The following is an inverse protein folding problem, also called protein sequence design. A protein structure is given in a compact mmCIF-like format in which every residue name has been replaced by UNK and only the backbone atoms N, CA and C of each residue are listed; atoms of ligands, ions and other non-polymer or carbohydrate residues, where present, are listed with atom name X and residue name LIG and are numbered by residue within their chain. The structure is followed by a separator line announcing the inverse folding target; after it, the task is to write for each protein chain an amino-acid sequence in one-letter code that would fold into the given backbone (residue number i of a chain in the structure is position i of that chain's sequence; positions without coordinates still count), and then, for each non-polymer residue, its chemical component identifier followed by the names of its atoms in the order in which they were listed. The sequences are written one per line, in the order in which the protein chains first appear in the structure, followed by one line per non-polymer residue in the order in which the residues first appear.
data_IF_687338990538
#
_entry.id   IF_687338990538
#
_cell.length_a   1.000
_cell.length_b   1.000
_cell.length_c   1.000
_cell.angle_alpha   90.00
_cell.angle_beta   90.00
_cell.angle_gamma   90.00
#
_symmetry.space_group_name_H-M   'P 1'
#
loop_
_entity.id
_entity.type
_entity.pdbx_description
1 polymer ?
#
# COMPACT_ATOMS: atom_id res chain seq x y z
N UNK A 1 21.17 -20.85 6.51
CA UNK A 1 19.69 -20.65 7.06
C UNK A 1 19.38 -19.26 6.96
N UNK A 2 19.03 -19.06 5.85
CA UNK A 2 18.58 -17.18 5.05
C UNK A 2 17.02 -17.43 5.30
N UNK A 3 16.59 -16.91 6.16
CA UNK A 3 15.21 -16.67 6.41
C UNK A 3 14.76 -15.97 4.81
N UNK A 4 14.32 -16.22 3.80
CA UNK A 4 13.29 -15.60 2.65
C UNK A 4 12.03 -14.88 3.74
N UNK A 5 12.37 -13.76 3.24
CA UNK A 5 11.44 -12.58 4.08
C UNK A 5 9.87 -13.12 3.18
N UNK A 6 9.05 -13.45 4.39
CA UNK A 6 7.26 -13.83 3.71
C UNK A 6 6.91 -12.52 3.29
N UNK A 7 6.85 -12.27 1.91
CA UNK A 7 6.18 -10.95 1.22
C UNK A 7 4.93 -11.44 2.05
N UNK A 8 4.24 -11.04 2.70
CA UNK A 8 2.96 -10.88 3.63
C UNK A 8 2.02 -10.42 2.71
N UNK A 9 2.16 -9.66 1.69
CA UNK A 9 1.28 -9.38 0.54
C UNK A 9 1.06 -10.36 -0.91
N UNK A 10 1.35 -11.70 -0.80
CA UNK A 10 1.58 -12.33 -1.61
C UNK A 10 0.43 -13.49 -1.44
N UNK A 11 -0.56 -13.17 -0.62
CA UNK A 11 -1.65 -14.33 -0.11
C UNK A 11 -3.40 -13.43 -0.22
N UNK A 12 -4.45 -14.43 -0.88
CA UNK A 12 -5.54 -13.72 -1.06
C UNK A 12 -5.88 -13.55 -2.24
N UNK A 13 -5.95 -14.28 -3.61
CA UNK A 13 -6.80 -13.89 -4.71
C UNK A 13 -8.28 -14.80 -4.48
N UNK A 14 -8.64 -13.84 -4.38
CA UNK A 14 -10.65 -14.38 -3.93
C UNK A 14 -10.85 -13.83 -5.54
N UNK A 15 -11.36 -14.49 -6.70
CA UNK A 15 -11.99 -14.07 -7.77
C UNK A 15 -13.41 -14.29 -6.99
N UNK A 16 -14.19 -13.21 -6.36
CA UNK A 16 -15.75 -13.34 -6.28
C UNK A 16 -16.41 -12.25 -7.54
N UNK A 17 -16.66 -13.29 -8.79
CA UNK A 17 -17.07 -12.47 -9.64
C UNK A 17 -18.25 -12.35 -9.74
N UNK A 18 -18.88 -11.28 -8.73
CA UNK A 18 -19.72 -10.44 -8.89
C UNK A 18 -20.12 -9.06 -9.52
N UNK A 19 -20.33 -9.16 -11.10
CA UNK A 19 -19.95 -7.71 -11.77
C UNK A 19 -20.95 -6.69 -10.90
N UNK A 20 -20.00 -5.94 -10.55
CA UNK A 20 -20.31 -4.37 -10.30
C UNK A 20 -19.65 -3.52 -11.51
N UNK A 21 -20.74 -3.06 -12.02
CA UNK A 21 -20.37 -2.33 -13.24
C UNK A 21 -19.65 -1.19 -13.56
N UNK A 22 -19.67 -0.90 -12.14
CA UNK A 22 -19.70 0.76 -12.09
C UNK A 22 -18.80 1.29 -10.91
N UNK A 23 -18.48 -0.04 -10.16
CA UNK A 23 -17.95 0.35 -8.56
C UNK A 23 -16.78 -0.52 -7.86
N UNK A 24 -16.00 -1.42 -8.97
CA UNK A 24 -14.79 -2.16 -8.49
C UNK A 24 -13.49 -0.79 -8.36
N UNK A 25 -12.82 -0.51 -7.12
CA UNK A 25 -12.03 -0.12 -6.69
C UNK A 25 -10.52 -1.33 -6.54
N UNK A 26 -9.29 -1.13 -7.30
CA UNK A 26 -8.42 -1.77 -7.14
C UNK A 26 -7.54 -1.52 -6.01
N UNK A 27 -7.04 -2.63 -5.54
CA UNK A 27 -6.21 -2.66 -4.01
C UNK A 27 -4.67 -2.36 -4.56
N UNK A 28 -3.44 -1.17 -4.02
CA UNK A 28 -2.64 -1.48 -4.24
C UNK A 28 -1.86 -0.91 -3.36
N UNK A 29 -0.04 -1.46 -3.23
CA UNK A 29 0.84 -1.15 -2.70
C UNK A 29 1.55 -0.25 -3.01
N UNK A 30 2.11 0.59 -2.52
CA UNK A 30 3.23 1.03 -2.99
C UNK A 30 4.85 0.72 -1.94
N UNK A 31 5.98 0.13 -2.38
CA UNK A 31 6.95 -1.00 -1.96
C UNK A 31 8.20 0.13 -2.79
N UNK A 32 9.03 0.06 -0.77
CA UNK A 32 10.74 0.73 -1.51
C UNK A 32 11.20 0.29 -3.01
N UNK A 33 11.69 0.66 -3.87
CA UNK A 33 12.36 0.25 -4.69
C UNK A 33 14.14 -0.16 -4.21
N UNK A 34 14.48 0.52 -3.75
CA UNK A 34 15.75 -0.17 -2.81
C UNK A 34 15.78 0.30 -1.72
N UNK A 35 16.82 0.09 -0.83
CA UNK A 35 17.12 0.40 0.56
C UNK A 35 17.49 1.27 1.03
N UNK A 36 17.23 2.04 1.80
CA UNK A 36 16.94 3.54 2.05
C UNK A 36 16.10 4.57 2.76
N UNK A 37 16.43 5.74 3.41
CA UNK A 37 15.29 6.29 3.80
C UNK A 37 14.12 7.21 2.87
N UNK A 38 12.65 6.64 3.63
CA UNK A 38 11.66 6.96 2.66
C UNK A 38 10.85 7.77 3.48
N UNK A 39 10.23 9.27 3.15
CA UNK A 39 9.44 10.24 3.80
C UNK A 39 8.46 9.39 4.75
N UNK A 40 8.26 9.77 6.40
CA UNK A 40 6.98 9.34 7.03
C UNK A 40 6.17 10.46 6.81
N UNK A 41 4.52 10.14 6.64
CA UNK A 41 3.47 11.03 6.20
C UNK A 41 2.46 11.11 7.46
N UNK A 42 2.22 11.76 8.85
CA UNK A 42 1.22 12.24 9.46
C UNK A 42 0.18 12.89 8.89
N UNK A 43 -1.19 12.19 9.25
CA UNK A 43 -2.35 13.35 9.70
C UNK A 43 -2.27 14.57 9.85
N UNK A 44 -2.94 15.31 9.43
CA UNK A 44 -3.02 16.57 10.21
C UNK A 44 -1.62 17.57 9.66
N UNK A 45 -0.91 17.15 8.80
CA UNK A 45 0.65 17.45 8.64
C UNK A 45 0.25 17.51 7.03
N UNK A 46 1.01 18.52 6.47
CA UNK A 46 1.40 18.74 5.29
C UNK A 46 2.54 18.17 4.49
N UNK A 47 3.39 18.77 5.19
CA UNK A 47 4.88 17.85 5.14
C UNK A 47 5.59 17.25 5.47
N UNK A 48 6.65 16.10 5.48
CA UNK A 48 6.76 14.95 6.24
C UNK A 48 7.68 15.10 7.39
N UNK A 49 7.08 14.28 8.25
CA UNK A 49 7.54 14.29 9.54
C UNK A 49 8.62 14.03 10.40
N UNK A 50 9.58 13.34 9.31
CA UNK A 50 10.06 12.34 9.38
C UNK A 50 11.05 11.56 8.49
N UNK A 51 11.73 10.51 8.30
CA UNK A 51 12.43 9.45 7.63
C UNK A 51 12.10 8.36 8.22
N UNK A 52 12.28 7.04 7.27
CA UNK A 52 11.67 5.46 7.56
C UNK A 52 13.13 4.49 6.72
N UNK A 53 14.29 4.26 7.59
CA UNK A 53 14.44 3.11 6.51
C UNK A 53 13.79 2.07 6.44
N UNK A 54 13.76 1.82 5.10
CA UNK A 54 12.72 0.83 4.57
C UNK A 54 13.83 -0.15 3.49
N UNK A 55 13.53 -1.17 3.76
CA UNK A 55 14.85 -2.31 3.10
C UNK A 55 13.82 -2.38 1.12
N UNK A 56 14.21 -2.58 0.08
CA UNK A 56 13.93 -3.21 -0.98
C UNK A 56 12.67 -4.28 -0.94
N UNK A 57 11.50 -3.69 -1.41
CA UNK A 57 9.96 -4.83 -1.23
C UNK A 57 9.52 -4.27 0.16
N UNK A 58 10.01 -3.18 0.74
CA UNK A 58 9.35 -3.29 2.59
C UNK A 58 7.87 -2.29 1.85
N UNK A 59 7.23 -2.22 2.91
CA UNK A 59 5.47 -1.55 2.28
C UNK A 59 6.09 -0.26 2.45
N UNK A 60 5.65 0.78 1.88
CA UNK A 60 5.77 1.88 2.24
C UNK A 60 4.01 2.44 2.21
N UNK A 61 3.58 2.32 1.24
CA UNK A 61 2.16 2.92 1.84
C UNK A 61 0.99 1.54 1.03
N UNK A 62 -0.51 1.42 1.56
CA UNK A 62 -1.16 0.89 0.77
C UNK A 62 -2.91 1.56 0.53
N UNK A 63 -3.13 1.70 0.08
CA UNK A 63 -4.46 2.21 -0.63
C UNK A 63 -5.35 1.78 -1.63
N UNK A 64 -6.73 2.12 -2.17
CA UNK A 64 -7.59 1.88 -2.48
C UNK A 64 -7.94 3.34 -4.31
N UNK A 65 -8.12 2.63 -5.03
CA UNK A 65 -8.14 3.53 -6.10
C UNK A 65 -9.21 2.40 -7.67
N UNK A 66 -9.78 3.39 -8.12
CA UNK A 66 -10.55 2.90 -9.16
C UNK A 66 -10.09 2.97 -10.70
N UNK A 67 -8.20 3.17 -10.30
CA UNK A 67 -7.44 3.23 -11.55
C UNK A 67 -6.04 3.41 -10.34
N UNK A 68 -5.39 2.71 -10.19
CA UNK A 68 -4.43 2.76 -9.33
C UNK A 68 -2.98 3.27 -10.52
N UNK A 69 -2.95 2.78 -11.65
CA UNK A 69 -1.94 3.23 -11.95
C UNK A 69 -2.21 4.47 -12.75
N UNK A 70 -2.84 5.28 -12.70
CA UNK A 70 -3.47 6.83 -12.94
C UNK A 70 -3.40 7.51 -11.85
N UNK A 71 -3.13 7.03 -10.82
CA UNK A 71 -3.30 7.66 -9.50
C UNK A 71 -1.92 8.65 -9.30
N UNK A 72 -0.63 8.25 -9.48
CA UNK A 72 0.70 8.89 -9.48
C UNK A 72 1.35 8.23 -10.55
N UNK A 73 1.87 9.72 -11.13
CA UNK A 73 2.65 9.65 -12.29
C UNK A 73 3.50 9.23 -11.84
N UNK A 74 4.28 8.12 -13.01
CA UNK A 74 5.93 7.90 -12.94
C UNK A 74 7.14 8.48 -12.27
N UNK A 75 7.14 9.69 -12.79
CA UNK A 75 8.20 10.62 -11.91
C UNK A 75 7.67 10.81 -10.17
N UNK A 76 6.62 10.80 -10.06
CA UNK A 76 6.40 11.13 -8.50
C UNK A 76 6.66 9.86 -7.82
N UNK A 77 6.28 8.30 -8.34
CA UNK A 77 7.01 7.40 -7.81
C UNK A 77 8.25 7.02 -7.64
N UNK A 78 8.80 7.80 -8.78
CA UNK A 78 10.42 8.16 -8.94
C UNK A 78 11.13 8.58 -7.74
N UNK A 79 10.43 9.85 -7.92
CA UNK A 79 11.29 10.82 -6.90
C UNK A 79 11.13 10.13 -5.46
N UNK A 80 10.24 9.95 -4.85
CA UNK A 80 10.16 9.31 -3.93
C UNK A 80 11.10 7.82 -3.48
N UNK A 81 11.29 7.00 -4.89
CA UNK A 81 11.75 6.07 -5.06
C UNK A 81 10.90 4.64 -4.36
N UNK A 82 9.22 4.55 -4.92
CA UNK A 82 9.03 4.03 -4.68
C UNK A 82 8.14 3.48 -5.96
N UNK A 83 8.06 2.03 -5.71
CA UNK A 83 7.24 1.21 -7.11
C UNK A 83 5.79 0.92 -7.02
N UNK A 84 4.84 0.72 -7.39
CA UNK A 84 3.27 0.46 -7.48
C UNK A 84 3.40 -1.29 -7.79
N UNK A 85 2.81 -1.78 -6.82
CA UNK A 85 2.29 -3.11 -7.16
C UNK A 85 0.56 -3.16 -6.77
N UNK A 86 -0.08 -3.88 -7.89
CA UNK A 86 -1.47 -4.11 -7.85
C UNK A 86 -1.91 -5.08 -7.25
N UNK A 87 -2.40 -5.23 -5.83
CA UNK A 87 -2.83 -6.55 -5.46
C UNK A 87 -3.91 -7.43 -5.62
N UNK A 88 -4.95 -6.31 -5.94
CA UNK A 88 -6.06 -7.01 -6.38
C UNK A 88 -6.74 -5.95 -7.05
N UNK A 89 -7.59 -6.21 -8.25
CA UNK A 89 -8.56 -6.03 -9.10
C UNK A 89 -9.93 -6.12 -9.27
N UNK A 90 -10.53 -5.22 -9.27
CA UNK A 90 -12.27 -6.15 -10.16
C UNK A 90 -13.01 -6.30 -8.73
N UNK A 91 -12.33 -5.72 -7.86
CA UNK A 91 -13.21 -5.84 -5.80
C UNK A 91 -13.85 -4.62 -5.88
N UNK A 92 -15.19 -5.15 -5.58
CA UNK A 92 -15.90 -4.29 -4.87
C UNK A 92 -15.51 -3.34 -3.68
N UNK A 93 -15.74 -1.97 -4.20
CA UNK A 93 -15.42 -0.75 -2.84
C UNK A 93 -15.34 -1.53 -1.59
N UNK A 94 -16.87 -2.09 -1.03
CA UNK A 94 -16.39 -2.62 0.24
C UNK A 94 -15.62 -3.28 0.66
N UNK A 95 -15.66 -4.31 -0.20
CA UNK A 95 -13.71 -5.67 0.04
C UNK A 95 -12.92 -4.52 -0.15
N UNK A 96 -12.58 -3.43 -1.30
CA UNK A 96 -11.23 -3.00 -1.00
C UNK A 96 -11.09 -2.26 0.15
N UNK A 97 -12.05 -1.60 0.62
CA UNK A 97 -11.96 -0.03 2.09
C UNK A 97 -11.66 -1.84 3.32
N UNK A 98 -12.36 -2.79 3.19
CA UNK A 98 -11.95 -4.00 4.12
C UNK A 98 -10.47 -4.72 4.12
N UNK A 99 -10.57 -5.17 3.35
CA UNK A 99 -9.00 -5.27 3.14
C UNK A 99 -8.04 -4.27 3.23
N UNK A 100 -8.13 -3.35 2.54
CA UNK A 100 -7.37 -1.88 2.97
C UNK A 100 -6.66 -1.74 4.58
N UNK A 101 -8.29 -1.80 5.17
CA UNK A 101 -8.13 -1.72 6.40
C UNK A 101 -7.84 -3.19 7.46
N UNK A 102 -7.94 -4.17 7.11
CA UNK A 102 -7.14 -5.54 7.45
C UNK A 102 -5.35 -5.56 7.30
N UNK A 103 -4.86 -4.75 6.60
CA UNK A 103 -3.35 -4.96 5.92
C UNK A 103 -2.80 -3.82 6.97
N UNK A 104 -3.60 -2.71 6.78
CA UNK A 104 -3.02 -1.44 7.72
C UNK A 104 -3.16 -2.26 9.46
N UNK A 105 -4.47 -2.63 9.73
CA UNK A 105 -4.24 -2.83 11.22
C UNK A 105 -3.14 -4.19 10.94
N UNK A 106 -3.34 -5.03 10.50
CA UNK A 106 -2.14 -6.24 10.54
C UNK A 106 -1.13 -5.22 10.55
N UNK A 107 -0.38 -4.61 10.27
CA UNK A 107 0.97 -3.80 9.44
C UNK A 107 1.22 -2.96 11.10
N UNK A 108 0.42 -2.59 11.73
CA UNK A 108 0.65 -1.73 12.96
C UNK A 108 0.59 -2.54 13.83
N UNK A 109 -0.19 -3.77 14.19
CA UNK A 109 -0.13 -4.70 14.94
C UNK A 109 1.08 -5.50 15.20
N UNK A 110 1.78 -5.62 13.75
CA UNK A 110 2.94 -6.38 13.83
C UNK A 110 4.15 -5.40 13.89
N UNK A 111 4.42 -3.77 13.22
CA UNK A 111 5.70 -2.88 13.45
C UNK A 111 5.12 -2.00 14.57
N UNK A 112 4.17 -1.80 15.22
CA UNK A 112 3.89 -1.02 16.51
C UNK A 112 3.60 0.61 15.53
N UNK A 113 3.45 0.79 14.37
CA UNK A 113 3.03 1.41 13.53
C UNK A 113 2.16 1.65 12.51
N UNK A 114 2.06 2.73 11.65
CA UNK A 114 1.52 2.70 10.54
C UNK A 114 2.74 2.78 9.57
N UNK A 115 2.49 2.43 7.87
CA UNK A 115 3.12 2.35 6.86
C UNK A 115 3.24 3.95 6.54
N UNK A 116 4.74 4.05 6.68
CA UNK A 116 4.98 5.37 6.71
C UNK A 116 4.87 6.52 5.62
N UNK A 117 4.26 6.28 4.63
CA UNK A 117 3.00 6.25 3.77
C UNK A 117 1.97 6.61 3.71
N UNK A 118 1.03 6.41 4.63
CA UNK A 118 -0.17 6.22 4.93
C UNK A 118 -0.45 6.81 6.31
N UNK A 119 -1.29 8.18 6.12
CA UNK A 119 -1.47 9.57 7.14
C UNK A 119 -2.59 9.13 8.51
N UNK A 120 -3.37 7.82 7.78
CA UNK A 120 -4.49 7.40 8.92
C UNK A 120 -5.39 6.33 8.41
N UNK A 121 -5.94 5.48 9.20
CA UNK A 121 -6.82 4.33 9.16
C UNK A 121 -8.19 5.25 8.07
N UNK A 122 -8.08 4.95 6.80
CA UNK A 122 -9.77 4.95 5.99
C UNK A 122 -10.80 4.22 6.85
#
# INVERSE_FOLDING_TARGET
MAGGNPNIYAYVSDTNNRIDLFALDELYALVARKDGWYPVFEYGKKNPVGEMFLKEGDLWKIGTSKDALKRYTKKHLKDIGVEMKILHTNISRKATLLLERLKLKGYEAWKGFLPPGNKCHH
#
